data_IF_706124255105
#
_entry.id   IF_706124255105
#
_cell.length_a   1.000
_cell.length_b   1.000
_cell.length_c   1.000
_cell.angle_alpha   90.00
_cell.angle_beta   90.00
_cell.angle_gamma   90.00
#
_symmetry.space_group_name_H-M   'P 1'
#
loop_
_entity.id
_entity.type
_entity.pdbx_description
1 polymer ?
#
# COMPACT_ATOMS: atom_id res chain seq x y z
N UNK A 1 -17.64 -20.70 -10.11
CA UNK A 1 -17.09 -19.69 -9.34
C UNK A 1 -15.42 -19.72 -10.25
N UNK A 2 -15.05 -18.31 -10.20
CA UNK A 2 -13.56 -18.26 -11.16
C UNK A 2 -13.10 -17.81 -10.19
N UNK A 3 -11.36 -18.69 -10.33
CA UNK A 3 -10.70 -18.52 -9.11
C UNK A 3 -9.71 -17.10 -9.88
N UNK A 4 -10.27 -16.05 -10.30
CA UNK A 4 -9.82 -15.02 -11.09
C UNK A 4 -10.33 -13.71 -10.40
N UNK A 5 -10.42 -13.84 -9.15
CA UNK A 5 -11.05 -11.86 -8.43
C UNK A 5 -10.49 -12.70 -6.76
N UNK A 6 -10.03 -11.25 -6.49
CA UNK A 6 -9.10 -11.04 -5.17
C UNK A 6 -8.18 -11.20 -4.65
N UNK A 7 -6.83 -11.53 -5.65
CA UNK A 7 -5.81 -11.02 -4.97
C UNK A 7 -4.99 -10.00 -6.23
N UNK A 8 -5.10 -9.12 -5.44
CA UNK A 8 -3.98 -8.25 -6.07
C UNK A 8 -2.26 -8.70 -6.04
N UNK A 9 -2.07 -9.20 -6.27
CA UNK A 9 -0.74 -9.60 -5.77
C UNK A 9 -0.14 -8.74 -6.66
N UNK A 10 -0.60 -7.43 -7.56
CA UNK A 10 0.36 -6.69 -8.63
C UNK A 10 1.64 -5.85 -7.73
N UNK A 11 1.07 -5.55 -6.39
CA UNK A 11 1.65 -4.89 -5.53
C UNK A 11 3.28 -5.28 -4.88
N UNK A 12 3.14 -6.80 -5.04
CA UNK A 12 4.42 -7.62 -4.38
C UNK A 12 4.97 -8.66 -4.98
N UNK A 13 4.80 -8.72 -6.72
CA UNK A 13 5.14 -9.83 -7.51
C UNK A 13 6.41 -9.66 -8.23
N UNK A 14 6.55 -8.15 -8.48
CA UNK A 14 7.46 -7.40 -8.93
C UNK A 14 8.61 -6.61 -7.80
N UNK A 15 9.59 -7.28 -7.20
CA UNK A 15 10.26 -6.71 -6.08
C UNK A 15 11.53 -6.45 -6.38
N UNK A 16 12.32 -5.51 -6.19
CA UNK A 16 13.34 -5.37 -6.31
C UNK A 16 13.88 -4.32 -5.47
N UNK A 17 15.06 -5.16 -4.59
CA UNK A 17 16.17 -4.57 -3.83
C UNK A 17 17.66 -4.64 -4.13
N UNK A 18 18.40 -3.28 -4.08
CA UNK A 18 19.68 -2.68 -4.48
C UNK A 18 20.39 -2.39 -3.47
N UNK A 19 21.36 -2.58 -2.75
CA UNK A 19 22.21 -2.93 -1.90
C UNK A 19 23.60 -2.97 -2.41
N UNK A 20 24.35 -3.80 -1.85
CA UNK A 20 25.99 -4.64 -1.90
C UNK A 20 25.71 -5.36 -3.03
N UNK A 21 24.44 -6.28 -3.39
CA UNK A 21 23.71 -7.08 -4.47
C UNK A 21 22.43 -6.61 -4.64
N UNK A 22 22.18 -7.10 -5.73
CA UNK A 22 20.56 -6.95 -6.54
C UNK A 22 19.79 -7.77 -6.75
N UNK A 23 18.83 -7.60 -5.63
CA UNK A 23 17.90 -9.00 -5.07
C UNK A 23 16.65 -8.55 -6.03
N UNK A 24 15.90 -9.82 -6.86
CA UNK A 24 14.46 -9.58 -8.14
C UNK A 24 13.55 -10.57 -8.13
N UNK A 25 12.77 -10.06 -7.73
CA UNK A 25 11.55 -11.39 -7.55
C UNK A 25 10.34 -11.07 -8.56
N UNK A 26 9.61 -11.80 -9.47
CA UNK A 26 8.85 -11.66 -10.82
C UNK A 26 8.18 -12.98 -10.24
N UNK A 27 6.95 -12.79 -10.93
CA UNK A 27 5.91 -14.05 -11.32
C UNK A 27 6.18 -14.07 -12.87
N UNK A 28 6.42 -14.69 -13.32
CA UNK A 28 6.76 -15.61 -14.77
C UNK A 28 6.60 -16.81 -14.78
N UNK A 29 5.55 -17.05 -16.21
CA UNK A 29 4.93 -18.25 -15.84
C UNK A 29 4.14 -19.02 -15.01
N UNK A 30 3.34 -18.68 -14.14
CA UNK A 30 3.00 -18.86 -12.84
C UNK A 30 4.18 -19.41 -12.06
N UNK A 31 5.43 -19.57 -11.85
CA UNK A 31 6.33 -19.52 -10.70
C UNK A 31 6.82 -17.87 -10.67
N UNK A 32 7.23 -18.05 -9.08
CA UNK A 32 8.09 -17.02 -8.47
C UNK A 32 9.59 -17.18 -9.26
N UNK A 33 10.14 -16.47 -10.29
CA UNK A 33 11.67 -16.07 -10.46
C UNK A 33 12.28 -15.19 -9.16
N UNK A 34 13.21 -16.01 -8.98
CA UNK A 34 14.24 -15.09 -8.08
C UNK A 34 15.40 -14.92 -9.01
N UNK A 35 15.95 -13.67 -8.71
CA UNK A 35 17.18 -13.55 -9.51
C UNK A 35 18.43 -12.63 -8.49
N UNK A 36 19.54 -13.09 -8.45
CA UNK A 36 20.30 -12.33 -7.25
C UNK A 36 21.65 -11.92 -8.26
N UNK A 37 21.97 -10.86 -8.64
CA UNK A 37 23.40 -10.26 -9.16
C UNK A 37 24.34 -9.49 -8.31
N UNK A 38 25.27 -9.56 -8.01
CA UNK A 38 26.51 -9.92 -7.16
C UNK A 38 27.47 -9.09 -8.43
N UNK A 39 27.65 -7.14 -8.38
CA UNK A 39 28.65 -6.60 -9.02
C UNK A 39 29.78 -6.65 -8.89
N UNK A 40 30.53 -7.38 -7.56
CA UNK A 40 31.73 -7.82 -6.79
C UNK A 40 32.19 -9.10 -7.62
N UNK A 41 31.66 -9.55 -7.54
CA UNK A 41 31.60 -11.58 -8.36
C UNK A 41 31.91 -11.03 -9.84
N UNK A 42 30.69 -10.09 -10.76
CA UNK A 42 30.67 -10.17 -11.83
C UNK A 42 29.44 -11.14 -12.03
N UNK A 43 28.99 -11.87 -11.34
CA UNK A 43 28.28 -12.81 -11.95
C UNK A 43 26.53 -12.75 -11.35
N UNK A 44 25.60 -13.29 -11.54
CA UNK A 44 24.19 -13.72 -11.32
C UNK A 44 23.54 -14.60 -10.97
N UNK A 45 22.53 -15.03 -9.69
CA UNK A 45 22.36 -16.45 -9.96
C UNK A 45 20.59 -16.56 -10.07
N UNK A 46 20.05 -17.15 -10.27
CA UNK A 46 18.43 -17.50 -10.46
C UNK A 46 17.56 -18.88 -10.04
N UNK A 47 16.31 -18.86 -9.86
CA UNK A 47 15.95 -20.21 -9.26
C UNK A 47 14.49 -19.35 -9.69
N UNK A 48 13.67 -20.79 -9.92
CA UNK A 48 12.22 -20.65 -10.33
C UNK A 48 11.38 -21.76 -9.20
N UNK A 49 10.65 -21.16 -9.31
CA UNK A 49 9.78 -21.55 -7.92
C UNK A 49 8.30 -21.91 -8.20
N UNK A 50 7.54 -22.98 -7.97
CA UNK A 50 6.11 -23.28 -9.09
C UNK A 50 5.01 -22.84 -7.89
N UNK A 51 4.36 -22.55 -7.82
CA UNK A 51 3.10 -22.26 -7.03
C UNK A 51 2.68 -22.88 -5.86
N UNK A 52 2.93 -24.39 -6.78
CA UNK A 52 2.92 -25.38 -5.73
C UNK A 52 4.23 -25.58 -4.59
N UNK A 53 4.76 -25.28 -4.84
CA UNK A 53 6.71 -25.40 -3.93
C UNK A 53 5.80 -24.12 -2.92
N UNK A 54 5.73 -22.70 -3.24
CA UNK A 54 5.73 -21.79 -2.41
C UNK A 54 4.14 -21.93 -1.38
N UNK A 55 3.17 -23.05 -2.30
CA UNK A 55 2.13 -23.23 -0.85
C UNK A 55 2.48 -24.31 0.06
N UNK A 56 3.69 -25.22 -0.44
CA UNK A 56 3.98 -26.11 0.62
C UNK A 56 4.24 -25.32 1.54
N UNK A 57 5.50 -24.04 1.22
CA UNK A 57 6.44 -23.40 1.76
C UNK A 57 5.43 -22.23 2.81
N UNK A 58 4.52 -22.10 2.30
CA UNK A 58 3.67 -21.19 3.16
C UNK A 58 2.95 -21.69 4.47
N UNK A 59 2.41 -23.29 4.13
CA UNK A 59 1.96 -23.87 5.12
C UNK A 59 3.28 -24.56 6.22
N UNK A 60 4.21 -24.60 5.59
CA UNK A 60 6.01 -25.07 6.58
C UNK A 60 6.00 -24.40 7.30
N UNK A 61 5.46 -23.14 7.30
CA UNK A 61 6.03 -21.82 8.38
C UNK A 61 5.07 -20.97 8.69
N UNK A 62 3.26 -21.90 8.62
CA UNK A 62 2.32 -21.32 9.15
C UNK A 62 1.36 -19.76 8.57
N UNK A 63 1.96 -19.23 7.32
CA UNK A 63 1.73 -18.67 6.19
C UNK A 63 -0.15 -18.85 5.75
N UNK A 64 -0.80 -17.52 6.29
CA UNK A 64 -2.16 -18.20 5.85
C UNK A 64 -2.37 -18.34 4.18
N UNK A 65 -1.56 -17.93 3.33
CA UNK A 65 -1.49 -17.86 2.00
C UNK A 65 -0.03 -17.73 1.61
N UNK A 66 0.34 -17.68 0.06
CA UNK A 66 1.12 -17.26 -0.92
C UNK A 66 1.69 -15.80 -0.39
N UNK A 67 0.66 -14.56 -0.36
CA UNK A 67 0.94 -13.38 -0.59
C UNK A 67 1.30 -13.13 1.13
N UNK A 68 0.87 -13.06 1.74
CA UNK A 68 1.68 -13.55 3.58
C UNK A 68 3.11 -13.82 2.89
N UNK A 69 3.56 -15.23 2.51
CA UNK A 69 4.83 -15.57 2.75
C UNK A 69 5.71 -14.34 2.09
N UNK A 70 4.89 -14.19 1.00
CA UNK A 70 5.57 -13.11 -0.13
C UNK A 70 6.08 -11.92 0.40
N UNK A 71 5.31 -11.45 1.28
CA UNK A 71 5.15 -10.27 2.25
C UNK A 71 6.50 -10.15 2.80
N UNK A 72 6.68 -10.97 3.82
CA UNK A 72 7.01 -11.75 4.09
C UNK A 72 8.41 -11.93 4.09
N UNK A 73 8.56 -12.21 3.38
CA UNK A 73 10.00 -12.46 2.23
C UNK A 73 10.59 -10.94 2.17
N UNK A 74 9.77 -10.07 1.49
CA UNK A 74 10.37 -8.76 1.02
C UNK A 74 10.58 -8.02 2.17
N UNK A 75 10.00 -8.28 3.45
CA UNK A 75 10.57 -7.42 4.78
C UNK A 75 11.74 -8.03 4.89
N UNK A 76 11.88 -9.42 5.05
CA UNK A 76 12.84 -9.60 5.19
C UNK A 76 14.24 -8.97 4.86
N UNK A 77 14.00 -9.21 3.22
CA UNK A 77 15.22 -8.50 2.55
C UNK A 77 15.41 -6.94 2.50
N UNK A 78 14.16 -6.22 2.72
CA UNK A 78 14.09 -4.79 2.78
C UNK A 78 14.89 -4.39 3.89
N UNK A 79 14.98 -4.95 5.47
CA UNK A 79 15.39 -4.72 6.81
C UNK A 79 16.99 -5.29 7.09
N UNK A 80 17.68 -6.38 5.84
CA UNK A 80 18.62 -6.47 5.71
C UNK A 80 19.06 -7.86 6.52
N UNK A 81 17.62 -8.85 6.37
CA UNK A 81 17.73 -9.72 7.55
C UNK A 81 17.93 -11.09 6.13
N UNK A 82 18.56 -11.20 5.48
CA UNK A 82 19.10 -12.98 4.94
C UNK A 82 20.43 -12.61 4.34
N UNK A 83 20.96 -13.82 3.68
CA UNK A 83 22.25 -13.93 3.64
C UNK A 83 22.28 -15.01 2.33
N UNK A 84 23.79 -14.78 1.54
CA UNK A 84 24.09 -15.93 0.96
C UNK A 84 24.90 -16.86 1.04
N UNK A 85 24.91 -17.95 1.09
CA UNK A 85 26.06 -18.82 1.05
C UNK A 85 26.48 -19.39 0.04
N UNK A 86 27.82 -19.81 -0.66
CA UNK A 86 27.92 -20.27 -1.75
C UNK A 86 28.35 -22.12 -1.04
N UNK A 87 27.25 -23.09 -2.12
CA UNK A 87 27.27 -24.32 -1.89
C UNK A 87 28.18 -25.05 -2.99
N UNK A 88 28.41 -24.35 -3.99
CA UNK A 88 29.40 -24.96 -5.09
C UNK A 88 29.74 -23.77 -5.81
N UNK A 89 30.74 -24.15 -6.76
CA UNK A 89 30.57 -22.82 -7.80
C UNK A 89 29.78 -22.31 -8.59
N UNK A 90 28.80 -23.45 -8.64
CA UNK A 90 27.50 -23.15 -9.42
C UNK A 90 26.16 -22.94 -8.71
N UNK A 91 26.20 -23.26 -7.75
CA UNK A 91 24.81 -22.96 -6.59
C UNK A 91 24.90 -22.16 -5.26
N UNK A 92 24.30 -21.56 -5.27
CA UNK A 92 24.13 -20.32 -3.71
C UNK A 92 22.98 -20.83 -3.61
N UNK A 93 22.93 -21.02 -2.00
CA UNK A 93 21.95 -21.43 -0.78
C UNK A 93 21.62 -19.58 -0.14
N UNK A 94 20.04 -19.13 -0.62
CA UNK A 94 19.75 -17.66 -0.24
C UNK A 94 18.65 -18.02 0.89
N UNK A 95 19.39 -17.30 1.83
CA UNK A 95 18.57 -17.58 3.46
C UNK A 95 17.69 -16.24 3.64
N UNK A 96 16.50 -16.10 3.43
CA UNK A 96 15.79 -14.75 4.22
C UNK A 96 15.27 -15.33 5.84
N UNK A 97 15.54 -14.54 6.65
CA UNK A 97 15.50 -14.37 8.18
C UNK A 97 16.77 -14.66 9.30
N UNK A 98 15.85 -14.27 9.90
CA UNK A 98 17.62 -13.73 10.85
C UNK A 98 17.70 -14.87 12.05
N UNK A 99 16.19 -15.94 12.41
CA UNK A 99 16.23 -16.76 13.43
C UNK A 99 16.17 -18.25 12.77
N UNK A 100 16.98 -19.21 12.89
CA UNK A 100 17.03 -20.45 11.84
C UNK A 100 15.32 -21.28 12.54
N UNK A 101 14.46 -20.95 13.55
CA UNK A 101 12.98 -21.59 13.41
C UNK A 101 12.35 -20.66 12.69
N UNK A 102 13.05 -19.49 11.79
CA UNK A 102 11.84 -18.59 11.11
C UNK A 102 12.90 -18.84 10.02
N UNK A 103 13.66 -19.09 9.33
CA UNK A 103 14.27 -18.75 7.95
C UNK A 103 14.14 -19.74 6.61
N UNK A 104 14.00 -18.97 5.63
CA UNK A 104 13.60 -19.83 4.18
C UNK A 104 14.62 -19.61 3.68
N UNK A 105 15.06 -20.85 3.13
CA UNK A 105 16.47 -21.33 2.02
C UNK A 105 15.79 -21.52 0.81
N UNK A 106 16.45 -20.96 0.08
CA UNK A 106 16.07 -21.33 -1.71
C UNK A 106 17.45 -21.59 -2.01
N UNK A 107 17.25 -22.72 -2.74
CA UNK A 107 18.64 -22.69 -3.66
C UNK A 107 18.33 -21.98 -5.25
N UNK A 108 19.63 -21.33 -5.09
CA UNK A 108 19.58 -20.23 -6.79
C UNK A 108 20.70 -21.28 -7.36
N UNK A 109 20.97 -21.34 -8.73
CA UNK A 109 22.31 -21.64 -10.03
C UNK A 109 22.37 -21.02 -10.76
N UNK A 110 23.42 -20.53 -11.01
CA UNK A 110 24.29 -19.49 -11.73
C UNK A 110 23.44 -19.47 -13.05
N UNK A 111 23.84 -18.30 -13.40
CA UNK A 111 22.76 -18.04 -14.64
C UNK A 111 24.01 -18.16 -15.81
N UNK A 112 23.85 -18.81 -17.02
CA UNK A 112 24.40 -19.44 -17.71
C UNK A 112 24.46 -17.93 -18.83
N UNK A 113 23.36 -17.52 -18.87
CA UNK A 113 23.64 -15.95 -19.41
C UNK A 113 22.95 -14.43 -19.15
N UNK A 114 24.34 -13.93 -18.59
CA UNK A 114 24.18 -12.72 -17.87
C UNK A 114 23.35 -11.31 -18.56
N UNK A 115 23.51 -12.21 -20.21
CA UNK A 115 22.50 -10.76 -20.85
C UNK A 115 20.81 -11.34 -20.61
N UNK A 116 20.74 -12.29 -20.13
CA UNK A 116 19.25 -12.97 -20.13
C UNK A 116 19.45 -12.39 -18.84
N UNK A 117 19.86 -12.58 -17.90
CA UNK A 117 19.88 -11.66 -15.97
C UNK A 117 19.78 -10.08 -16.40
N UNK A 118 20.46 -9.41 -17.59
CA UNK A 118 20.58 -8.18 -17.38
C UNK A 118 19.22 -7.52 -18.04
N UNK A 119 18.57 -8.21 -19.21
CA UNK A 119 17.36 -8.11 -19.85
C UNK A 119 16.76 -8.19 -19.12
N UNK A 120 16.22 -9.77 -18.20
CA UNK A 120 15.37 -9.40 -17.39
C UNK A 120 15.19 -8.06 -16.09
N UNK A 121 16.27 -8.07 -15.58
CA UNK A 121 16.24 -7.06 -14.88
C UNK A 121 16.05 -5.75 -15.23
N UNK A 122 16.05 -5.09 -16.67
CA UNK A 122 16.03 -4.18 -17.34
C UNK A 122 14.39 -4.06 -17.79
N UNK A 123 13.80 -5.64 -18.03
CA UNK A 123 11.92 -5.98 -18.39
C UNK A 123 11.65 -5.54 -17.10
N UNK A 124 11.83 -5.62 -15.73
CA UNK A 124 10.84 -5.94 -14.80
C UNK A 124 10.96 -4.28 -14.18
N UNK A 125 12.45 -3.44 -14.33
CA UNK A 125 12.66 -2.18 -13.86
C UNK A 125 11.37 -1.25 -14.68
N UNK A 126 11.57 -1.57 -15.93
CA UNK A 126 10.58 -1.07 -17.06
C UNK A 126 8.77 -1.45 -17.36
N UNK A 127 8.82 -2.41 -16.66
CA UNK A 127 6.91 -2.64 -16.22
C UNK A 127 7.07 -1.51 -14.54
N UNK A 128 7.82 -1.72 -13.57
CA UNK A 128 7.56 -1.36 -12.34
C UNK A 128 7.81 0.45 -12.26
N UNK A 129 8.18 1.08 -13.33
CA UNK A 129 8.01 1.85 -13.87
C UNK A 129 6.81 3.31 -14.65
N UNK A 130 6.74 2.01 -15.48
CA UNK A 130 5.16 2.43 -16.07
C UNK A 130 4.17 2.11 -15.42
N UNK A 131 4.39 1.39 -14.56
CA UNK A 131 3.44 1.19 -13.64
C UNK A 131 3.23 2.37 -12.61
N UNK A 132 4.96 2.89 -12.51
CA UNK A 132 4.42 3.96 -11.31
C UNK A 132 3.83 5.55 -11.93
N UNK A 133 4.53 5.48 -12.86
CA UNK A 133 3.47 6.80 -13.92
C UNK A 133 2.16 6.51 -14.22
N UNK A 134 1.38 5.14 -14.45
CA UNK A 134 0.45 5.00 -14.08
C UNK A 134 -0.48 5.30 -12.72
N UNK A 135 0.37 5.20 -11.59
CA UNK A 135 -0.19 5.42 -10.26
C UNK A 135 -0.12 7.26 -9.83
N UNK A 136 1.05 7.53 -10.70
CA UNK A 136 1.11 8.89 -10.92
C UNK A 136 -0.03 9.56 -11.10
N UNK A 137 -0.27 8.87 -12.56
CA UNK A 137 -1.47 9.60 -13.45
C UNK A 137 -2.70 9.47 -13.22
N UNK A 138 -3.19 8.16 -12.52
CA UNK A 138 -4.53 7.67 -11.88
C UNK A 138 -4.69 8.56 -10.57
N UNK A 139 -3.43 8.98 -9.53
CA UNK A 139 -3.90 10.10 -8.49
C UNK A 139 -3.81 11.09 -8.96
N UNK A 140 -2.81 11.67 -9.84
CA UNK A 140 -3.41 13.17 -10.55
C UNK A 140 -4.77 13.52 -10.96
N UNK A 141 -5.26 12.69 -11.73
CA UNK A 141 -6.89 12.32 -12.26
C UNK A 141 -7.51 12.40 -10.98
N UNK A 142 -7.25 11.67 -10.08
CA UNK A 142 -8.15 11.80 -8.63
C UNK A 142 -7.92 12.72 -8.31
N UNK A 143 -6.57 13.56 -7.70
CA UNK A 143 -6.67 15.09 -7.65
C UNK A 143 -7.51 15.91 -8.38
N UNK A 144 -7.32 15.78 -9.77
CA UNK A 144 -8.10 16.82 -10.43
C UNK A 144 -9.62 16.58 -10.39
N UNK A 145 -10.12 15.10 -10.08
CA UNK A 145 -11.28 15.25 -10.04
C UNK A 145 -11.81 15.66 -8.46
N UNK A 146 -10.92 15.77 -7.44
CA UNK A 146 -10.65 16.54 -6.25
C UNK A 146 -11.02 18.03 -6.02
N UNK A 147 -10.09 18.41 -7.10
CA UNK A 147 -10.27 19.86 -7.54
C UNK A 147 -11.29 20.49 -8.57
N UNK A 148 -12.33 19.15 -9.46
CA UNK A 148 -13.34 19.75 -9.76
C UNK A 148 -14.32 19.36 -8.48
N UNK A 149 -14.93 18.26 -7.75
CA UNK A 149 -15.06 18.10 -6.48
C UNK A 149 -15.24 18.92 -5.15
N UNK A 150 -13.88 20.11 -5.71
CA UNK A 150 -14.28 21.80 -4.53
C UNK A 150 -14.95 22.45 -5.62
N UNK A 151 -16.14 22.52 -6.01
CA UNK A 151 -17.06 23.76 -6.03
C UNK A 151 -16.78 24.48 -4.86
N UNK A 152 -16.38 25.07 -4.43
CA UNK A 152 -16.65 26.30 -3.72
C UNK A 152 -18.10 26.50 -2.92
N UNK A 153 -18.06 26.13 -1.77
CA UNK A 153 -19.47 26.89 -1.19
C UNK A 153 -19.91 28.23 -1.42
N UNK A 154 -19.43 29.14 -2.51
CA UNK A 154 -20.10 30.08 -2.69
C UNK A 154 -21.68 30.18 -2.82
N UNK A 155 -22.16 30.29 -1.98
CA UNK A 155 -23.65 30.79 -2.19
C UNK A 155 -24.51 30.11 -2.93
N UNK A 156 -25.34 28.81 -2.02
CA UNK A 156 -26.52 28.61 -1.99
C UNK A 156 -27.51 30.03 -1.53
N UNK A 157 -27.68 31.12 -2.47
CA UNK A 157 -28.80 32.34 -2.47
C UNK A 157 -29.90 31.50 -2.11
N UNK A 158 -30.40 31.48 -0.79
CA UNK A 158 -31.48 31.05 -0.43
C UNK A 158 -32.23 32.53 -0.65
N UNK A 159 -33.22 32.38 -0.91
CA UNK A 159 -33.82 33.52 -1.90
C UNK A 159 -34.47 34.39 -0.81
N UNK A 160 -33.84 35.21 -0.61
CA UNK A 160 -34.54 36.32 0.38
C UNK A 160 -35.57 37.08 0.19
N UNK A 161 -36.51 36.64 0.83
CA UNK A 161 -38.02 37.09 1.22
C UNK A 161 -37.84 38.55 1.74
N UNK A 162 -37.80 39.66 1.07
CA UNK A 162 -37.87 40.93 1.26
C UNK A 162 -38.67 40.77 2.85
N UNK A 163 -38.42 41.10 3.94
CA UNK A 163 -39.15 41.52 5.57
C UNK A 163 -38.65 40.98 6.31
N UNK A 164 -37.44 40.44 6.08
CA UNK A 164 -36.86 39.92 7.34
C UNK A 164 -35.38 40.36 8.07
N UNK A 165 -35.23 40.88 9.03
CA UNK A 165 -34.33 41.68 10.16
C UNK A 165 -33.45 41.09 10.49
N UNK A 166 -32.08 41.87 10.32
CA UNK A 166 -30.90 40.71 10.65
C UNK A 166 -30.30 40.87 11.98
N UNK A 167 -31.04 40.74 13.05
CA UNK A 167 -31.26 40.88 14.45
C UNK A 167 -30.99 39.46 15.19
N UNK A 168 -30.39 39.25 15.37
CA UNK A 168 -29.77 38.36 16.42
C UNK A 168 -31.05 38.19 17.46
N UNK A 169 -32.28 36.81 17.59
CA UNK A 169 -32.64 36.95 18.78
C UNK A 169 -31.95 36.77 20.12
N UNK A 170 -31.22 36.51 20.12
CA UNK A 170 -30.41 36.56 21.86
C UNK A 170 -29.57 37.59 22.09
N UNK A 171 -30.07 38.26 21.27
CA UNK A 171 -29.38 40.36 21.63
C UNK A 171 -30.76 41.13 22.10
N UNK A 172 -31.82 40.25 22.23
CA UNK A 172 -33.55 41.11 21.63
C UNK A 172 -33.52 41.28 23.49
N UNK A 173 -33.21 42.87 24.00
CA UNK A 173 -33.38 43.58 25.41
C UNK A 173 -34.80 43.48 24.84
N UNK A 174 -35.64 43.05 25.70
CA UNK A 174 -37.04 42.24 25.96
C UNK A 174 -37.62 43.95 26.75
N UNK A 175 -38.34 44.79 25.82
CA UNK A 175 -39.24 45.70 26.48
C UNK A 175 -40.12 45.30 27.55
N UNK A 176 -40.14 46.45 29.07
CA UNK A 176 -41.22 45.71 29.65
C UNK A 176 -42.08 45.81 29.14
N UNK A 177 -43.45 44.68 29.67
CA UNK A 177 -45.08 44.61 29.25
C UNK A 177 -45.70 45.98 30.03
N UNK A 178 -45.98 46.77 29.19
CA UNK A 178 -46.86 48.13 29.49
C UNK A 178 -47.91 47.74 29.26
N UNK A 179 -49.16 46.85 30.23
CA UNK A 179 -50.22 46.60 29.82
C UNK A 179 -50.62 45.50 30.77
N UNK A 180 -50.58 44.74 31.99
CA UNK A 180 -51.06 44.16 32.85
C UNK A 180 -50.41 45.10 33.85
N UNK A 181 -51.57 45.49 34.77
CA UNK A 181 -51.61 46.20 35.92
C UNK A 181 -53.14 45.05 36.74
N UNK A 182 -52.07 43.77 37.38
CA UNK A 182 -52.96 43.35 38.39
C UNK A 182 -52.77 44.20 39.65
N UNK A 183 -54.52 44.49 39.31
CA UNK A 183 -54.58 45.48 41.09
C UNK A 183 -54.57 44.40 42.31
N UNK A 184 -53.37 44.92 43.24
CA UNK A 184 -53.16 44.25 44.49
C UNK A 184 -54.63 45.10 45.01
N UNK A 185 -55.40 44.51 45.31
CA UNK A 185 -56.35 45.45 46.56
C UNK A 185 -55.95 44.51 47.86
N UNK A 186 -55.02 45.21 48.60
CA UNK A 186 -54.96 45.72 49.66
C UNK A 186 -56.44 46.58 50.13
N UNK A 187 -56.73 46.49 51.30
CA UNK A 187 -56.65 45.47 52.74
C UNK A 187 -58.27 45.71 53.61
N UNK A 188 -58.62 45.23 54.21
CA UNK A 188 -58.13 45.03 55.95
C UNK A 188 -59.21 44.38 56.68
N UNK A 189 -58.63 43.40 57.84
CA UNK A 189 -59.53 43.23 58.97
C UNK A 189 -59.41 42.24 59.91
N UNK A 190 -59.19 42.63 61.25
CA UNK A 190 -59.58 41.62 62.51
C UNK A 190 -58.88 40.19 62.24
#
# INVERSE_FOLDING_TARGET
MSLSQCLDLSNTRDFVHVDEEVIFFSEINKALHVFAFFPDKGCGYSGSFSTLFLREMARKFDFSNIHSLLIWARDRISGKRYSFQDVDSENVRFTMGSVLSHQLSLQLSRSENETDLVVALAKALLRKQARVEELVKANSEFLNQLNIEDPTSSSSKKRRTSGMSFTNPQLRKRKPATGLTFISSTDNAT
#
